data_IF_381423508439
#
_entry.id   IF_381423508439
#
_cell.length_a   1.000
_cell.length_b   1.000
_cell.length_c   1.000
_cell.angle_alpha   90.00
_cell.angle_beta   90.00
_cell.angle_gamma   90.00
#
_symmetry.space_group_name_H-M   'P 1'
#
loop_
_entity.id
_entity.type
_entity.pdbx_description
1 polymer ?
#
# COMPACT_ATOMS: atom_id res chain seq x y z
N UNK A 1 1.07 -9.88 -20.32
CA UNK A 1 -0.47 -8.92 -19.50
C UNK A 1 -1.10 -8.16 -20.48
N UNK A 2 -2.57 -8.00 -20.82
CA UNK A 2 -2.68 -7.28 -21.74
C UNK A 2 -4.35 -6.18 -20.59
N UNK A 3 -3.40 -5.23 -21.05
CA UNK A 3 -4.30 -3.36 -20.43
C UNK A 3 -5.01 -2.78 -21.94
N UNK A 4 -6.29 -2.75 -21.66
CA UNK A 4 -7.25 -2.09 -22.65
C UNK A 4 -6.81 -2.62 -23.99
N UNK A 5 -6.62 -4.09 -24.34
CA UNK A 5 -6.56 -4.65 -25.41
C UNK A 5 -4.71 -4.35 -25.31
N UNK A 6 -4.23 -4.01 -24.98
CA UNK A 6 -2.29 -4.05 -25.49
C UNK A 6 -1.84 -4.74 -24.50
N UNK A 7 -0.53 -5.20 -25.17
CA UNK A 7 0.30 -6.38 -24.49
C UNK A 7 1.65 -5.24 -24.08
N UNK A 8 1.39 -4.78 -22.29
CA UNK A 8 2.09 -4.34 -21.60
C UNK A 8 3.70 -5.15 -21.80
N UNK A 9 4.36 -4.02 -21.97
CA UNK A 9 6.08 -4.25 -21.57
C UNK A 9 6.76 -4.55 -20.55
N UNK A 10 7.58 -5.06 -19.95
CA UNK A 10 7.81 -4.87 -18.58
C UNK A 10 7.96 -3.68 -18.08
N UNK A 11 8.82 -2.70 -18.80
CA UNK A 11 8.74 -1.35 -18.53
C UNK A 11 7.55 -0.31 -17.88
N UNK A 12 6.76 -0.82 -19.25
CA UNK A 12 5.06 -0.13 -18.70
C UNK A 12 4.01 -0.76 -17.89
N UNK A 13 4.66 -2.02 -17.37
CA UNK A 13 3.84 -2.74 -15.89
C UNK A 13 4.79 -2.63 -15.14
N UNK A 14 5.42 -2.03 -14.85
CA UNK A 14 6.39 -1.31 -13.40
C UNK A 14 5.83 -0.32 -13.28
N UNK A 15 5.44 0.96 -14.59
CA UNK A 15 5.07 2.06 -14.04
C UNK A 15 3.64 2.14 -13.86
N UNK A 16 2.65 0.80 -13.50
CA UNK A 16 1.36 0.90 -13.50
C UNK A 16 1.02 0.46 -11.90
N UNK A 17 2.07 -0.40 -11.71
CA UNK A 17 1.47 -1.01 -10.15
C UNK A 17 2.68 -0.62 -9.67
N UNK A 18 2.22 -0.47 -7.97
CA UNK A 18 3.01 -0.29 -6.68
C UNK A 18 2.51 -1.56 -5.81
N UNK A 19 3.49 -2.19 -5.50
CA UNK A 19 3.43 -3.44 -4.45
C UNK A 19 4.07 -2.74 -2.75
N UNK A 20 3.11 -2.83 -1.82
CA UNK A 20 3.42 -2.66 -0.37
C UNK A 20 3.27 -4.09 0.44
N UNK A 21 5.03 -4.45 0.57
CA UNK A 21 5.36 -5.80 1.30
C UNK A 21 4.81 -5.55 2.31
N UNK A 22 4.36 -7.01 3.02
CA UNK A 22 4.75 -7.64 4.78
C UNK A 22 5.68 -7.38 5.57
N UNK A 23 6.70 -6.90 5.14
CA UNK A 23 7.46 -6.25 5.81
C UNK A 23 8.31 -4.91 5.38
N UNK A 24 7.43 -3.70 5.45
CA UNK A 24 7.46 -2.43 4.99
C UNK A 24 9.29 -1.87 5.21
N UNK A 25 9.59 -2.88 6.00
CA UNK A 25 11.44 -2.32 6.57
C UNK A 25 12.04 -2.69 5.43
N UNK A 26 11.95 -3.76 3.99
CA UNK A 26 12.73 -3.99 3.45
C UNK A 26 11.99 -3.12 1.90
N UNK A 27 11.04 -2.17 2.18
CA UNK A 27 11.13 -1.00 1.00
C UNK A 27 11.38 0.65 1.57
N UNK A 28 11.44 0.64 2.84
CA UNK A 28 11.96 2.14 3.16
C UNK A 28 13.14 2.31 3.91
N UNK A 29 14.12 3.48 2.79
CA UNK A 29 15.44 3.24 2.87
C UNK A 29 16.09 4.64 2.40
N UNK A 30 14.81 5.94 2.70
CA UNK A 30 15.68 7.24 2.66
C UNK A 30 15.65 7.69 4.26
N UNK A 31 16.08 8.96 4.15
CA UNK A 31 16.75 9.02 5.29
C UNK A 31 15.58 10.20 6.19
N UNK A 32 14.37 10.07 5.42
CA UNK A 32 13.47 10.75 6.24
C UNK A 32 12.13 10.07 5.54
N UNK A 33 11.55 10.73 6.33
CA UNK A 33 9.39 10.61 5.69
C UNK A 33 9.41 11.08 4.48
N UNK A 34 9.67 12.42 4.48
CA UNK A 34 9.47 13.25 3.67
C UNK A 34 10.60 12.48 1.99
N UNK A 35 11.54 12.04 2.74
CA UNK A 35 12.85 11.87 1.02
C UNK A 35 11.97 10.24 0.73
N UNK A 36 11.18 9.60 1.98
CA UNK A 36 10.31 8.87 0.93
C UNK A 36 9.47 8.80 0.07
N UNK A 37 8.73 9.86 0.49
CA UNK A 37 7.48 10.34 -0.06
C UNK A 37 8.71 11.22 -1.58
N UNK A 38 9.64 11.64 -1.66
CA UNK A 38 9.91 12.02 -2.88
C UNK A 38 10.60 11.44 -3.65
N UNK A 39 11.25 10.16 -2.89
CA UNK A 39 11.83 8.82 -3.90
C UNK A 39 10.36 8.47 -4.92
N UNK A 40 9.29 8.20 -4.21
CA UNK A 40 7.92 7.63 -5.17
C UNK A 40 7.92 8.50 -6.34
N UNK A 41 7.66 9.64 -6.12
CA UNK A 41 7.24 10.90 -6.68
C UNK A 41 8.39 12.25 -6.46
N UNK A 42 9.55 12.38 -7.22
CA UNK A 42 10.72 13.63 -7.56
C UNK A 42 9.85 14.79 -7.49
N UNK A 43 8.36 14.82 -8.01
CA UNK A 43 8.28 16.06 -8.83
C UNK A 43 6.88 16.22 -7.55
N UNK A 44 6.97 15.64 -6.57
CA UNK A 44 5.75 16.21 -5.80
C UNK A 44 6.32 17.27 -4.84
N UNK A 45 5.21 18.20 -4.43
CA UNK A 45 5.02 19.72 -3.58
C UNK A 45 5.13 19.13 -2.31
N UNK A 46 5.72 19.70 -1.72
CA UNK A 46 5.99 19.65 -0.13
C UNK A 46 4.69 20.10 0.15
N UNK A 47 3.43 20.98 -0.15
CA UNK A 47 2.06 20.97 0.03
C UNK A 47 1.37 19.48 -0.22
N UNK A 48 1.40 18.47 -1.06
CA UNK A 48 1.31 17.25 -1.19
C UNK A 48 1.78 16.45 -0.33
N UNK A 49 2.82 16.46 -0.16
CA UNK A 49 3.57 15.57 1.02
C UNK A 49 2.87 15.70 2.31
N UNK A 50 2.65 16.81 2.67
CA UNK A 50 2.39 17.46 4.11
C UNK A 50 0.85 16.90 4.19
N UNK A 51 -0.26 17.03 2.96
CA UNK A 51 -1.51 16.84 3.16
C UNK A 51 -1.24 15.86 3.22
N UNK A 52 -0.89 14.80 2.55
CA UNK A 52 -0.76 13.34 2.56
C UNK A 52 -0.21 12.54 4.17
N UNK A 53 1.05 13.06 4.11
CA UNK A 53 0.77 12.55 5.45
C UNK A 53 0.21 13.00 6.94
N UNK A 54 -0.28 14.24 6.78
CA UNK A 54 -2.09 14.34 7.42
C UNK A 54 -2.45 13.60 7.68
N UNK A 55 -3.31 12.78 6.25
CA UNK A 55 -4.14 12.20 6.31
C UNK A 55 -3.78 10.58 6.70
N UNK A 56 -2.60 10.69 7.18
CA UNK A 56 -2.11 9.01 7.97
C UNK A 56 -1.11 9.45 9.34
N UNK A 57 -1.88 10.36 9.72
CA UNK A 57 -1.31 10.82 11.11
C UNK A 57 0.51 10.66 10.72
N UNK A 58 0.83 11.08 9.89
CA UNK A 58 2.49 11.06 10.20
C UNK A 58 3.20 12.83 9.98
N UNK A 59 2.62 13.10 9.86
CA UNK A 59 2.71 15.20 9.70
C UNK A 59 4.08 15.27 10.47
N UNK A 60 3.96 15.12 12.00
CA UNK A 60 5.10 14.91 12.96
C UNK A 60 6.24 14.50 13.12
N UNK A 61 6.36 12.94 11.71
CA UNK A 61 7.20 12.61 11.89
C UNK A 61 7.82 13.07 10.17
N UNK A 62 7.84 13.87 10.10
CA UNK A 62 7.95 14.35 8.29
C UNK A 62 9.50 14.31 8.55
N UNK A 63 10.27 14.73 9.50
CA UNK A 63 11.62 14.59 9.31
C UNK A 63 12.35 13.46 9.63
N UNK A 64 11.70 12.42 10.68
CA UNK A 64 12.65 11.49 10.80
C UNK A 64 12.81 10.51 10.33
N UNK A 65 14.09 9.87 10.75
CA UNK A 65 14.13 8.36 9.92
C UNK A 65 13.19 7.14 9.77
N UNK A 66 13.04 7.03 8.67
CA UNK A 66 11.57 5.51 9.09
C UNK A 66 12.23 4.55 9.30
N UNK A 67 13.29 3.91 9.77
CA UNK A 67 13.76 3.18 11.21
C UNK A 67 13.52 3.48 11.98
N UNK A 68 13.09 4.99 13.06
CA UNK A 68 12.76 5.21 14.59
C UNK A 68 11.38 5.44 14.34
N UNK A 69 10.58 4.93 13.49
CA UNK A 69 9.00 4.94 13.36
C UNK A 69 8.87 3.49 14.25
N UNK A 70 7.24 3.82 14.58
CA UNK A 70 6.77 2.61 15.18
C UNK A 70 6.30 1.10 13.60
N UNK A 71 5.60 -0.20 14.03
CA UNK A 71 5.84 -1.11 12.64
C UNK A 71 4.13 -0.07 12.00
N UNK A 72 3.52 0.33 12.99
CA UNK A 72 2.35 0.75 12.23
C UNK A 72 2.49 2.12 11.74
N UNK A 73 3.53 3.00 11.98
CA UNK A 73 3.75 4.51 11.60
C UNK A 73 4.81 4.05 10.55
N UNK A 74 5.87 3.30 10.27
CA UNK A 74 6.31 2.37 8.82
C UNK A 74 5.18 2.02 8.17
N UNK A 75 4.10 0.90 8.39
CA UNK A 75 3.30 0.54 7.25
C UNK A 75 2.38 1.83 6.38
N UNK A 76 1.82 2.51 7.42
CA UNK A 76 1.14 3.89 7.20
C UNK A 76 2.16 4.67 6.19
N UNK A 77 3.38 4.61 6.40
CA UNK A 77 4.37 5.45 5.44
C UNK A 77 4.34 4.55 4.01
N UNK A 78 4.70 2.91 4.42
CA UNK A 78 5.06 2.80 2.76
C UNK A 78 3.23 2.58 1.92
N UNK A 79 2.25 2.73 2.32
CA UNK A 79 1.06 3.02 1.67
C UNK A 79 1.34 4.44 1.35
N UNK A 80 1.53 5.75 2.05
CA UNK A 80 1.59 6.88 1.42
C UNK A 80 2.50 7.15 0.19
N UNK A 81 3.75 6.33 0.60
CA UNK A 81 5.03 6.19 -0.44
C UNK A 81 4.73 5.24 -2.26
N UNK A 82 3.41 4.74 -1.78
CA UNK A 82 2.48 3.65 -3.05
C UNK A 82 1.53 5.09 -3.26
N UNK A 83 0.84 5.66 -2.67
CA UNK A 83 -0.48 6.60 -3.23
C UNK A 83 0.86 7.88 -4.05
N UNK A 84 1.91 7.84 -3.27
CA UNK A 84 2.74 9.30 -4.27
C UNK A 84 2.99 8.43 -5.25
N UNK A 85 3.11 7.54 -5.52
CA UNK A 85 3.89 7.11 -6.89
C UNK A 85 3.09 6.82 -7.58
N UNK A 86 1.74 7.51 -7.25
CA UNK A 86 0.20 7.59 -8.26
C UNK A 86 0.26 6.37 -9.29
N UNK A 87 0.36 5.12 -8.53
CA UNK A 87 0.46 3.73 -9.80
C UNK A 87 -0.91 3.44 -9.79
N UNK A 88 -1.43 3.20 -10.94
CA UNK A 88 -3.29 2.65 -10.86
C UNK A 88 -3.44 1.62 -10.36
N UNK A 89 -2.43 0.71 -10.14
CA UNK A 89 -2.51 -0.48 -9.28
C UNK A 89 -1.82 -0.48 -8.18
N UNK A 90 -2.32 -0.99 -6.88
CA UNK A 90 -1.39 -1.25 -5.46
C UNK A 90 -2.04 -2.71 -5.18
N UNK A 91 -0.67 -3.16 -4.95
CA UNK A 91 -0.84 -4.60 -4.38
C UNK A 91 -0.61 -4.69 -2.72
N UNK A 92 -1.26 -5.11 -1.81
CA UNK A 92 -0.88 -5.36 -0.67
C UNK A 92 -0.49 -6.90 -0.14
N UNK A 93 0.51 -7.24 0.17
CA UNK A 93 0.60 -8.31 0.80
C UNK A 93 1.07 -8.44 1.96
N UNK A 94 -0.31 -9.00 2.72
CA UNK A 94 -0.50 -9.22 4.09
C UNK A 94 -0.50 -7.90 4.63
N UNK A 95 -1.55 -6.74 4.45
CA UNK A 95 -1.20 -5.43 5.25
C UNK A 95 -1.73 -5.13 6.24
N UNK A 96 -2.71 -6.32 6.78
CA UNK A 96 -3.02 -6.25 8.53
C UNK A 96 -2.22 -7.41 9.11
N UNK A 97 -1.08 -7.90 8.53
CA UNK A 97 0.18 -8.90 9.52
C UNK A 97 0.32 -8.00 11.05
N UNK A 98 -0.01 -8.85 12.01
CA UNK A 98 0.61 -8.19 13.61
C UNK A 98 0.21 -6.95 14.05
N UNK A 99 -0.72 -6.82 13.44
CA UNK A 99 -1.86 -5.35 13.98
C UNK A 99 -3.03 -5.75 14.66
N UNK A 100 -3.69 -4.91 15.98
CA UNK A 100 -4.55 -5.46 16.56
C UNK A 100 -5.92 -5.15 15.82
N UNK A 101 -6.95 -5.27 16.38
CA UNK A 101 -8.38 -5.19 15.28
C UNK A 101 -8.44 -3.42 15.07
N UNK A 102 -8.21 -2.10 15.92
CA UNK A 102 -8.45 -1.36 15.80
C UNK A 102 -7.57 -0.84 14.29
N UNK A 103 -6.27 -1.33 14.72
CA UNK A 103 -5.62 -0.96 13.62
C UNK A 103 -5.57 -1.64 12.18
N UNK A 104 -6.43 -2.83 12.31
CA UNK A 104 -6.64 -3.64 11.00
C UNK A 104 -8.56 -2.68 10.58
N UNK A 105 -9.23 -1.83 10.93
CA UNK A 105 -10.01 -1.25 10.72
C UNK A 105 -9.46 0.12 10.05
N UNK A 106 -8.63 0.77 10.87
CA UNK A 106 -7.91 1.90 10.11
C UNK A 106 -7.62 1.61 8.41
N UNK A 107 -6.49 0.95 8.47
CA UNK A 107 -6.04 -0.24 7.22
C UNK A 107 -7.20 -0.04 6.16
N UNK A 108 -8.50 -0.88 6.75
CA UNK A 108 -9.87 -1.14 5.98
C UNK A 108 -10.13 0.07 5.42
N UNK A 109 -10.05 1.24 6.11
CA UNK A 109 -11.15 2.62 5.72
C UNK A 109 -9.68 3.10 4.47
N UNK A 110 -8.33 2.94 4.46
CA UNK A 110 -7.45 3.70 3.94
C UNK A 110 -7.79 3.35 2.29
N UNK A 111 -7.64 1.50 2.39
CA UNK A 111 -8.55 0.80 1.45
C UNK A 111 -9.41 0.85 0.58
N UNK A 112 -10.42 1.40 1.27
CA UNK A 112 -11.81 1.62 1.39
C UNK A 112 -11.62 3.06 0.08
N UNK A 113 -10.92 4.28 0.67
CA UNK A 113 -10.79 5.66 0.53
C UNK A 113 -9.99 5.88 -1.12
N UNK A 114 -9.04 4.57 -0.91
CA UNK A 114 -8.62 4.45 -2.19
C UNK A 114 -8.55 4.16 -3.38
N UNK A 115 -9.74 2.92 -3.46
CA UNK A 115 -10.55 1.98 -4.09
C UNK A 115 -11.95 3.35 -4.56
N UNK A 116 -11.81 4.39 -3.61
CA UNK A 116 -13.42 5.39 -3.72
C UNK A 116 -12.21 6.64 -4.79
N UNK A 117 -11.03 6.77 -4.99
CA UNK A 117 -10.37 7.11 -5.73
C UNK A 117 -9.71 6.90 -6.64
N UNK A 118 -10.29 5.76 -7.33
CA UNK A 118 -10.11 4.69 -8.36
C UNK A 118 -8.97 4.25 -8.86
N UNK A 119 -8.12 3.88 -7.56
CA UNK A 119 -7.51 3.03 -7.51
C UNK A 119 -7.93 1.53 -7.58
N UNK A 120 -6.98 0.58 -8.61
CA UNK A 120 -7.54 -1.10 -8.38
C UNK A 120 -6.31 -1.70 -7.54
N UNK A 121 -7.19 -2.33 -6.31
CA UNK A 121 -6.57 -2.74 -5.37
C UNK A 121 -6.52 -3.94 -5.51
N UNK A 122 -5.13 -4.85 -4.85
CA UNK A 122 -5.51 -6.30 -4.85
C UNK A 122 -4.63 -6.28 -3.59
N UNK A 123 -4.98 -7.49 -2.73
CA UNK A 123 -4.76 -7.67 -1.24
C UNK A 123 -4.76 -9.35 -1.20
N UNK A 124 -3.54 -9.60 -0.63
CA UNK A 124 -3.02 -11.00 -0.60
C UNK A 124 -3.24 -11.57 0.73
N UNK A 125 -3.76 -12.12 1.44
CA UNK A 125 -4.05 -12.25 3.02
C UNK A 125 -4.78 -14.03 3.27
N UNK A 126 -4.89 -14.35 4.58
CA UNK A 126 -5.19 -15.22 4.88
C UNK A 126 -6.11 -14.63 6.00
N UNK A 127 -6.01 -14.10 6.15
CA UNK A 127 -7.52 -13.24 7.18
C UNK A 127 -8.66 -12.69 6.39
N UNK A 128 -9.83 -13.84 6.70
CA UNK A 128 -10.99 -13.60 6.83
C UNK A 128 -12.40 -12.36 7.02
N UNK A 129 -11.79 -12.01 8.49
CA UNK A 129 -12.59 -10.76 8.69
C UNK A 129 -12.22 -9.45 7.62
N UNK A 130 -10.39 -9.50 7.83
CA UNK A 130 -10.12 -8.43 6.87
C UNK A 130 -10.75 -8.60 5.43
N UNK A 131 -10.96 -9.79 5.06
CA UNK A 131 -11.66 -9.68 3.23
C UNK A 131 -12.52 -9.07 3.25
N UNK A 132 -13.38 -9.97 4.33
CA UNK A 132 -14.89 -9.25 4.41
C UNK A 132 -15.14 -7.81 4.86
N UNK A 133 -14.44 -7.54 4.97
CA UNK A 133 -14.85 -5.77 5.47
C UNK A 133 -13.55 -4.85 4.64
N UNK A 134 -12.90 -5.51 3.88
CA UNK A 134 -12.01 -4.50 2.85
C UNK A 134 -12.25 -4.91 1.60
N UNK A 135 -12.78 -5.92 1.13
CA UNK A 135 -12.45 -6.41 -0.23
C UNK A 135 -14.32 -6.84 -0.60
N UNK A 136 -14.21 -6.40 -1.91
CA UNK A 136 -15.69 -6.15 -2.97
C UNK A 136 -15.66 -7.84 -3.35
N UNK A 137 -14.40 -8.81 -3.87
CA UNK A 137 -14.42 -9.58 -4.01
C UNK A 137 -12.99 -10.95 -3.96
N UNK A 138 -13.32 -12.07 -3.51
CA UNK A 138 -12.00 -12.46 -3.41
C UNK A 138 -11.83 -13.63 -4.09
N UNK A 139 -10.75 -14.30 -4.30
CA UNK A 139 -10.28 -15.24 -5.12
C UNK A 139 -9.58 -16.52 -4.17
N UNK A 140 -10.11 -17.57 -3.80
CA UNK A 140 -9.42 -18.55 -2.93
C UNK A 140 -8.08 -19.31 -3.87
N UNK A 141 -6.76 -19.23 -3.60
CA UNK A 141 -5.71 -20.54 -3.95
C UNK A 141 -5.43 -20.81 -2.83
N UNK A 142 -5.65 -22.68 -3.39
CA UNK A 142 -5.41 -23.37 -2.36
C UNK A 142 -5.12 -24.72 -3.43
N UNK A 143 -4.42 -25.87 -3.23
CA UNK A 143 -4.33 -26.91 -3.13
C UNK A 143 -5.74 -27.83 -3.37
N UNK A 144 -6.26 -28.57 -4.63
CA UNK A 144 -7.38 -28.77 -5.16
C UNK A 144 -7.10 -30.21 -4.14
N UNK A 145 -7.32 -30.56 -3.72
CA UNK A 145 -7.52 -32.02 -2.97
C UNK A 145 -7.83 -32.82 -4.24
N UNK A 146 -7.18 -33.70 -5.23
CA UNK A 146 -7.78 -34.23 -5.91
C UNK A 146 -8.90 -35.74 -5.57
N UNK A 147 -8.54 -35.93 -3.69
CA UNK A 147 -9.19 -37.02 -3.87
C UNK A 147 -10.21 -36.83 -3.07
N UNK A 148 -11.34 -36.48 -3.80
CA UNK A 148 -12.77 -36.59 -3.65
C UNK A 148 -13.39 -36.99 -4.76
#
# INVERSE_FOLDING_TARGET
MIFRGRKLSRSARTKQFCMVMQDVNHQLFSDSVKNECLSANPNATNQEIENLLSSFDLLDCIDRHPLTLSGGQRQRLAICQAIMGKKKFLIFDEPTSGLDFRHMCQVTEWLKQLAQHGYILFVVTHDYEFLNRACNCYIQIGQFDESK
#
